data_IF_929463234227
#
_entry.id   IF_929463234227
#
_cell.length_a   1.000
_cell.length_b   1.000
_cell.length_c   1.000
_cell.angle_alpha   90.00
_cell.angle_beta   90.00
_cell.angle_gamma   90.00
#
_symmetry.space_group_name_H-M   'P 1'
#
loop_
_entity.id
_entity.type
_entity.pdbx_description
1 polymer ?
#
# COMPACT_ATOMS: atom_id res chain seq x y z
N UNK A 1 -5.87 -19.25 -4.92
CA UNK A 1 -6.85 -19.33 -4.97
C UNK A 1 -7.74 -17.87 -4.94
N UNK A 2 -8.93 -17.70 -5.82
CA UNK A 2 -9.81 -16.76 -5.52
C UNK A 2 -10.55 -16.42 -4.73
N UNK A 3 -10.91 -16.07 -3.83
CA UNK A 3 -11.71 -16.13 -2.48
C UNK A 3 -11.78 -15.15 -1.79
N UNK A 4 -13.34 -14.08 -2.51
CA UNK A 4 -13.52 -12.70 -2.03
C UNK A 4 -13.91 -12.62 -0.82
N UNK A 5 -14.77 -13.70 -0.01
CA UNK A 5 -15.18 -13.61 1.40
C UNK A 5 -14.27 -13.30 2.11
N UNK A 6 -12.95 -14.52 1.79
CA UNK A 6 -11.69 -14.65 2.64
C UNK A 6 -10.73 -12.67 2.68
N UNK A 7 -10.88 -12.57 1.11
CA UNK A 7 -10.35 -11.09 0.97
C UNK A 7 -10.79 -10.29 1.99
N UNK A 8 -12.54 -10.22 1.91
CA UNK A 8 -12.86 -8.84 2.57
C UNK A 8 -12.44 -9.06 4.34
N UNK A 9 -12.74 -11.00 4.45
CA UNK A 9 -12.24 -10.90 6.05
C UNK A 9 -10.79 -10.40 6.17
N UNK A 10 -9.94 -10.30 6.08
CA UNK A 10 -8.72 -10.10 5.36
C UNK A 10 -8.54 -8.64 5.69
N UNK A 11 -9.24 -7.81 4.80
CA UNK A 11 -9.15 -6.37 4.44
C UNK A 11 -9.26 -6.21 6.12
N UNK A 12 -10.73 -6.75 6.59
CA UNK A 12 -11.14 -6.27 7.69
C UNK A 12 -10.10 -6.12 9.07
N UNK A 13 -9.47 -7.38 8.89
CA UNK A 13 -8.54 -7.33 10.15
C UNK A 13 -7.58 -6.97 9.86
N UNK A 14 -7.04 -6.35 9.02
CA UNK A 14 -6.36 -5.55 8.30
C UNK A 14 -6.23 -4.18 8.60
N UNK A 15 -7.57 -3.80 8.84
CA UNK A 15 -7.75 -2.58 8.88
C UNK A 15 -8.20 -1.88 10.63
N UNK A 16 -8.53 -3.12 11.46
CA UNK A 16 -8.32 -3.39 12.68
C UNK A 16 -6.93 -3.02 13.01
N UNK A 17 -6.00 -3.60 12.15
CA UNK A 17 -4.57 -3.75 13.09
C UNK A 17 -4.08 -2.30 12.61
N UNK A 18 -4.22 -1.84 11.49
CA UNK A 18 -4.00 -0.93 10.78
C UNK A 18 -4.27 0.70 11.80
N UNK A 19 -4.97 0.97 12.17
CA UNK A 19 -6.06 1.50 13.13
C UNK A 19 -5.00 1.28 14.83
N UNK A 20 -4.65 0.51 15.15
CA UNK A 20 -4.29 0.05 16.17
C UNK A 20 -2.56 0.26 16.20
N UNK A 21 -1.99 0.82 14.89
CA UNK A 21 -0.76 0.99 14.43
C UNK A 21 0.16 -0.31 14.52
N UNK A 22 -0.69 -1.48 14.96
CA UNK A 22 0.35 -2.58 14.43
C UNK A 22 0.27 -3.23 13.11
N UNK A 23 1.21 -2.15 12.42
CA UNK A 23 1.70 -2.00 10.98
C UNK A 23 1.70 -2.98 10.64
N UNK A 24 2.72 -3.88 10.83
CA UNK A 24 3.68 -5.42 10.31
C UNK A 24 1.58 -6.16 10.30
N UNK A 25 1.08 -6.63 10.81
CA UNK A 25 0.31 -7.83 11.23
C UNK A 25 -0.55 -6.70 10.11
N UNK A 26 -0.98 -5.25 9.92
CA UNK A 26 -2.16 -4.66 9.16
C UNK A 26 -1.31 -5.47 7.43
N UNK A 27 -0.08 -5.44 7.59
CA UNK A 27 0.66 -5.57 6.27
C UNK A 27 0.27 -6.90 5.97
N UNK A 28 0.64 -7.47 6.87
CA UNK A 28 0.64 -9.09 6.24
C UNK A 28 -0.89 -9.78 5.98
N UNK A 29 -1.90 -8.83 6.67
CA UNK A 29 -3.70 -9.02 6.05
C UNK A 29 -3.75 -8.84 5.05
N UNK A 30 -3.21 -7.50 4.53
CA UNK A 30 -3.28 -7.08 3.08
C UNK A 30 -2.63 -7.77 1.69
N UNK A 31 -1.56 -8.22 2.17
CA UNK A 31 -1.19 -9.29 1.55
C UNK A 31 -2.01 -10.17 1.01
N UNK A 32 -2.33 -10.91 2.31
CA UNK A 32 -3.11 -11.83 2.21
C UNK A 32 -4.46 -11.94 1.21
N UNK A 33 -4.94 -10.56 1.54
CA UNK A 33 -6.26 -10.04 0.80
C UNK A 33 -6.12 -9.52 -0.56
N UNK A 34 -4.85 -9.50 -0.75
CA UNK A 34 -4.64 -9.06 -2.55
C UNK A 34 -4.33 -10.65 -3.05
N UNK A 35 -3.77 -11.53 -2.36
CA UNK A 35 -3.42 -12.87 -3.12
C UNK A 35 -5.24 -13.71 -3.68
N UNK A 36 -5.52 -13.63 -2.17
CA UNK A 36 -7.25 -14.34 -2.24
C UNK A 36 -7.99 -13.74 -3.73
N UNK A 37 -7.83 -12.12 -3.86
CA UNK A 37 -8.86 -11.58 -4.56
C UNK A 37 -7.87 -10.38 -5.42
N UNK A 38 -6.73 -10.99 -6.66
CA UNK A 38 -5.84 -10.18 -6.75
C UNK A 38 -6.37 -8.92 -7.72
N UNK A 39 -7.47 -9.10 -8.75
CA UNK A 39 -7.91 -7.74 -9.02
C UNK A 39 -8.74 -6.45 -7.77
N UNK A 40 -8.84 -7.12 -6.40
CA UNK A 40 -9.19 -6.00 -5.47
C UNK A 40 -8.17 -4.78 -5.56
N UNK A 41 -8.90 -3.60 -5.74
CA UNK A 41 -7.79 -2.32 -5.50
C UNK A 41 -7.37 -2.07 -4.05
N UNK A 42 -8.39 -2.28 -3.61
CA UNK A 42 -8.68 -1.46 -1.92
C UNK A 42 -7.48 -2.02 -1.12
N UNK A 43 -6.69 -3.30 -0.94
CA UNK A 43 -5.21 -3.47 0.08
C UNK A 43 -4.37 -3.30 -0.90
N UNK A 44 -4.27 -3.07 -2.23
CA UNK A 44 -2.80 -1.74 -2.40
C UNK A 44 -3.15 -0.46 -1.83
N UNK A 45 -3.83 0.13 -1.80
CA UNK A 45 -4.03 1.76 -1.20
C UNK A 45 -4.00 1.73 0.40
N UNK A 46 -4.50 0.00 1.24
CA UNK A 46 -4.35 -0.18 2.28
C UNK A 46 -2.50 -0.51 2.32
N UNK A 47 -2.10 -1.39 1.83
CA UNK A 47 -0.54 -1.37 1.85
C UNK A 47 -0.04 0.28 1.75
N UNK A 48 -0.44 0.60 0.87
CA UNK A 48 0.24 2.31 1.12
C UNK A 48 0.39 3.05 2.07
N UNK A 49 -0.88 2.82 2.87
CA UNK A 49 -0.93 3.92 4.16
C UNK A 49 0.02 3.35 5.10
N UNK A 50 -0.25 1.58 5.15
CA UNK A 50 0.50 1.10 6.58
C UNK A 50 2.02 1.04 5.98
N UNK A 51 2.53 0.93 4.95
CA UNK A 51 3.79 1.32 4.38
C UNK A 51 4.23 2.91 4.90
N UNK A 52 3.37 4.00 4.39
CA UNK A 52 3.71 5.17 4.90
C UNK A 52 4.22 5.44 6.49
N UNK A 53 2.88 4.57 6.90
CA UNK A 53 2.82 5.21 8.52
C UNK A 53 4.61 4.13 9.25
N UNK A 54 4.91 3.08 8.39
CA UNK A 54 6.31 2.96 8.62
C UNK A 54 7.36 3.07 8.03
N UNK A 55 7.18 4.83 7.51
CA UNK A 55 8.46 5.08 6.60
C UNK A 55 9.10 4.09 5.81
N UNK A 56 8.36 3.36 5.19
CA UNK A 56 8.98 2.35 3.98
C UNK A 56 8.26 3.42 2.97
N UNK A 57 8.96 4.36 2.61
CA UNK A 57 8.65 5.16 1.47
C UNK A 57 8.45 4.31 -0.12
N UNK A 58 9.43 3.84 -0.72
CA UNK A 58 9.29 3.22 -1.50
C UNK A 58 8.39 2.55 -2.24
N UNK A 59 8.28 1.24 -0.62
CA UNK A 59 7.06 0.51 -1.16
C UNK A 59 5.50 0.91 -0.80
N UNK A 60 6.05 1.83 0.03
CA UNK A 60 4.77 2.84 -0.17
C UNK A 60 3.79 3.43 -1.37
N UNK A 61 5.31 4.29 -2.18
CA UNK A 61 4.66 4.29 -3.55
C UNK A 61 4.41 3.24 -4.37
N UNK A 62 5.12 1.72 -4.42
CA UNK A 62 4.84 1.01 -5.17
C UNK A 62 3.45 0.46 -5.05
N UNK A 63 3.18 0.54 -3.59
CA UNK A 63 1.47 0.17 -3.49
C UNK A 63 0.65 0.82 -4.22
N UNK A 64 0.95 2.05 -4.14
CA UNK A 64 -0.35 3.24 -4.31
C UNK A 64 -0.18 3.15 -5.82
N UNK A 65 0.92 2.82 -6.37
CA UNK A 65 0.95 2.86 -8.23
C UNK A 65 -0.18 1.33 -8.38
N UNK A 66 -0.18 0.47 -7.64
CA UNK A 66 -0.67 -0.50 -8.05
C UNK A 66 -2.52 -0.82 -7.89
N UNK A 67 -2.65 0.14 -6.65
CA UNK A 67 -4.04 0.93 -6.51
C UNK A 67 -4.31 1.55 -7.93
N UNK A 68 -3.47 2.30 -8.71
CA UNK A 68 -3.60 3.05 -10.04
C UNK A 68 -3.42 2.10 -11.22
N UNK A 69 -3.04 1.22 -10.88
CA UNK A 69 -2.93 0.46 -12.33
C UNK A 69 -4.63 -0.23 -11.89
N UNK A 70 -5.34 -0.68 -11.00
CA UNK A 70 -6.66 -1.09 -10.95
C UNK A 70 -7.98 -0.39 -10.79
N UNK A 71 -7.39 1.30 -10.66
CA UNK A 71 -8.78 2.34 -10.48
C UNK A 71 -8.02 3.25 -11.09
N UNK A 72 -7.35 3.33 -12.32
CA UNK A 72 -6.74 4.62 -12.97
C UNK A 72 -7.45 5.92 -13.03
N UNK A 73 -8.90 5.57 -13.06
CA UNK A 73 -9.71 6.99 -13.38
C UNK A 73 -10.75 6.95 -11.63
N UNK A 74 -10.33 6.50 -10.43
CA UNK A 74 -10.76 6.31 -8.77
C UNK A 74 -10.56 7.83 -8.99
N UNK A 75 -11.34 8.26 -8.05
CA UNK A 75 -12.18 9.84 -7.25
C UNK A 75 -10.89 10.12 -7.00
N UNK A 76 -9.89 9.24 -6.30
CA UNK A 76 -9.04 9.91 -5.90
C UNK A 76 -7.52 10.01 -6.47
N UNK A 77 -7.84 9.53 -7.87
CA UNK A 77 -6.37 8.95 -8.45
C UNK A 77 -5.56 10.25 -8.54
N UNK A 78 -5.99 11.70 -8.45
CA UNK A 78 -5.10 12.74 -8.68
C UNK A 78 -4.54 12.68 -7.47
N UNK A 79 -4.95 12.64 -6.43
CA UNK A 79 -4.38 13.17 -5.27
C UNK A 79 -3.61 11.85 -4.89
N UNK A 80 -3.68 10.87 -5.01
CA UNK A 80 -2.54 9.80 -5.14
C UNK A 80 -1.88 9.25 -5.92
N UNK A 81 -1.40 9.58 -7.14
CA UNK A 81 -0.67 10.21 -7.94
C UNK A 81 0.21 11.30 -7.54
N UNK A 82 0.11 12.22 -6.56
CA UNK A 82 0.71 13.39 -6.23
C UNK A 82 1.46 12.70 -4.97
N UNK A 83 0.49 11.87 -4.36
CA UNK A 83 1.59 11.29 -3.08
C UNK A 83 2.55 10.57 -3.43
N UNK A 84 1.95 9.92 -4.85
CA UNK A 84 3.16 8.57 -4.90
C UNK A 84 4.74 9.56 -5.25
N UNK A 85 4.34 10.87 -5.85
CA UNK A 85 6.21 11.72 -6.16
C UNK A 85 6.50 12.13 -4.91
N UNK A 86 5.37 12.40 -4.04
CA UNK A 86 5.96 12.78 -2.89
C UNK A 86 6.86 11.98 -2.21
N UNK A 87 6.33 10.91 -1.87
CA UNK A 87 6.77 9.41 -1.28
C UNK A 87 7.99 8.85 -2.75
N UNK A 88 8.25 8.91 -3.50
CA UNK A 88 9.60 8.91 -4.49
C UNK A 88 10.43 9.69 -4.16
N UNK A 89 10.19 10.94 -3.82
CA UNK A 89 10.93 11.64 -3.39
C UNK A 89 11.76 11.65 -2.10
N UNK A 90 10.71 11.16 -1.38
CA UNK A 90 11.35 10.98 0.33
C UNK A 90 11.91 9.67 0.43
N UNK A 91 11.99 8.72 -0.67
CA UNK A 91 12.74 7.29 -0.50
C UNK A 91 13.95 8.10 -1.38
N UNK A 92 14.11 8.36 -2.12
CA UNK A 92 15.51 8.89 -2.74
C UNK A 92 16.07 9.45 -1.69
N UNK A 93 15.97 10.53 -0.78
CA UNK A 93 16.73 10.89 0.07
C UNK A 93 16.58 10.38 1.29
N UNK A 94 16.23 9.14 1.47
CA UNK A 94 16.38 8.21 2.69
C UNK A 94 17.32 7.46 2.33
N UNK A 95 17.88 6.76 0.63
CA UNK A 95 18.67 6.15 0.28
C UNK A 95 20.00 6.68 0.07
N UNK A 96 20.94 5.29 0.67
CA UNK A 96 22.23 6.35 0.84
C UNK A 96 22.82 5.95 -0.71
N UNK A 97 23.44 7.52 -1.08
CA UNK A 97 23.48 8.28 -2.61
C UNK A 97 25.00 7.22 -2.68
N UNK A 98 25.14 6.54 -3.70
CA UNK A 98 26.40 5.87 -4.25
C UNK A 98 26.75 6.94 -4.67
N UNK A 99 28.15 6.32 -4.33
CA UNK A 99 29.63 6.83 -5.29
C UNK A 99 29.51 7.91 -3.90
N UNK A 100 28.87 8.55 -2.97
CA UNK A 100 28.91 9.73 -2.29
C UNK A 100 29.77 8.75 -0.42
N UNK A 101 30.57 10.11 -0.24
CA UNK A 101 31.59 9.13 0.22
C UNK A 101 32.23 10.23 1.04
#
# INVERSE_FOLDING_TARGET
VFDPLHAQRSLDVGTFYLNKGSYDAAIDRFIEAANYQPTLAMPWKLLGQAYEKKREYAKAADSYNKYLEKLPHAADATKIRKQVAELQEKAAQDSPKKGER
#
